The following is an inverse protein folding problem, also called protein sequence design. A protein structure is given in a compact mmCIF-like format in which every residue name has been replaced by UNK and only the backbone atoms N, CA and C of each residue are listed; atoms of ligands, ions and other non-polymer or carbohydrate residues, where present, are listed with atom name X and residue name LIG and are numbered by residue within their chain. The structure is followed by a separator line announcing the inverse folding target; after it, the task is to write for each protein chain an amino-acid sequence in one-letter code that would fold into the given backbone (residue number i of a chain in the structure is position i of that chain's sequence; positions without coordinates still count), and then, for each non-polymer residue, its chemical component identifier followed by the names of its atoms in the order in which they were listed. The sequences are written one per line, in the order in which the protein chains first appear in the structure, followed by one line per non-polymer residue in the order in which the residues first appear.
data_IF_490191649682
#
_entry.id   IF_490191649682
#
_cell.length_a   1.000
_cell.length_b   1.000
_cell.length_c   1.000
_cell.angle_alpha   90.00
_cell.angle_beta   90.00
_cell.angle_gamma   90.00
#
_symmetry.space_group_name_H-M   'P 1'
#
loop_
_entity.id
_entity.type
_entity.pdbx_description
1 polymer ?
#
# COMPACT_ATOMS: atom_id res chain seq x y z
N UNK A 1 -10.63 -4.62 4.40
CA UNK A 1 -10.98 -3.36 4.38
C UNK A 1 -10.52 -2.44 5.05
N UNK A 2 -10.66 -1.82 6.26
CA UNK A 2 -9.74 -1.39 6.99
C UNK A 2 -7.96 -0.87 6.74
N UNK A 3 -7.49 -1.93 6.52
CA UNK A 3 -6.02 -1.68 6.11
C UNK A 3 -5.70 -1.79 4.94
N UNK A 4 -6.60 -1.33 3.67
CA UNK A 4 -6.10 -0.75 2.39
C UNK A 4 -6.92 0.80 2.82
N UNK A 5 -7.33 0.85 3.77
CA UNK A 5 -8.34 2.76 3.72
C UNK A 5 -6.98 3.52 4.52
N UNK A 6 -6.37 2.63 5.66
CA UNK A 6 -5.69 3.28 6.01
C UNK A 6 -3.87 3.45 5.18
N UNK A 7 -4.02 2.61 3.97
CA UNK A 7 -2.53 3.13 3.32
C UNK A 7 -3.45 3.90 2.12
N UNK A 8 -4.76 4.05 1.81
CA UNK A 8 -4.97 5.05 0.82
C UNK A 8 -5.05 6.15 1.18
N UNK A 9 -5.57 6.63 2.69
CA UNK A 9 -5.56 8.16 3.63
C UNK A 9 -4.09 8.56 3.30
N UNK A 10 -2.97 7.44 3.50
CA UNK A 10 -1.32 7.86 3.27
C UNK A 10 -1.24 8.61 2.32
N UNK A 11 -2.03 7.97 1.36
CA UNK A 11 -1.47 9.07 0.09
C UNK A 11 -2.68 10.06 -0.40
N UNK A 12 -3.51 10.35 0.19
CA UNK A 12 -4.39 11.25 -0.11
C UNK A 12 -3.65 12.65 0.86
N UNK A 13 -3.15 11.89 1.48
CA UNK A 13 -2.33 13.07 2.84
C UNK A 13 -1.01 13.63 1.87
N UNK A 14 -0.29 12.77 1.47
CA UNK A 14 0.76 12.93 0.39
C UNK A 14 -0.17 13.87 -0.87
N UNK A 15 -0.83 14.00 -1.43
CA UNK A 15 -1.65 14.35 -2.61
C UNK A 15 -1.06 13.87 -3.49
N UNK A 16 -0.97 12.61 -3.70
CA UNK A 16 -0.76 11.77 -4.94
C UNK A 16 -1.83 11.07 -5.72
N UNK A 17 -2.39 11.65 -6.80
CA UNK A 17 -2.75 11.49 -7.35
C UNK A 17 -3.02 9.71 -7.66
N UNK A 18 -4.04 8.49 -7.37
CA UNK A 18 -4.13 7.56 -7.64
C UNK A 18 -5.33 6.59 -7.52
N UNK A 19 -5.67 5.32 -7.47
CA UNK A 19 -7.02 4.46 -7.17
C UNK A 19 -6.40 3.34 -6.89
N UNK A 20 -7.73 2.63 -6.24
CA UNK A 20 -7.64 1.48 -5.37
C UNK A 20 -8.26 0.42 -6.74
N UNK A 21 -7.49 -0.65 -7.05
CA UNK A 21 -7.78 -1.94 -7.86
C UNK A 21 -7.99 -2.96 -7.02
N UNK A 22 -8.85 -3.43 -7.20
CA UNK A 22 -9.67 -4.95 -6.74
C UNK A 22 -9.14 -5.74 -7.86
N UNK A 23 -7.70 -6.63 -7.41
CA UNK A 23 -7.51 -7.65 -8.43
C UNK A 23 -8.24 -9.05 -8.90
N UNK A 24 -8.18 -9.26 -9.86
CA UNK A 24 -9.08 -10.64 -10.42
C UNK A 24 -8.28 -11.66 -10.03
N UNK A 25 -9.15 -12.85 -9.94
CA UNK A 25 -8.61 -14.25 -9.76
C UNK A 25 -7.20 -14.58 -10.35
N UNK A 26 -7.16 -14.49 -11.87
CA UNK A 26 -6.05 -14.76 -12.47
C UNK A 26 -4.54 -13.86 -12.35
N UNK A 27 -5.04 -12.73 -11.09
CA UNK A 27 -3.94 -11.57 -11.12
C UNK A 27 -3.38 -11.62 -9.97
N UNK A 28 -3.82 -12.24 -8.68
CA UNK A 28 -3.92 -12.57 -7.31
C UNK A 28 -2.69 -13.38 -7.40
N UNK A 29 -1.83 -12.70 -6.20
CA UNK A 29 -0.21 -13.54 -6.01
C UNK A 29 -0.87 -15.24 -5.36
N UNK A 30 -0.26 -16.32 -5.59
CA UNK A 30 -0.59 -18.15 -4.98
C UNK A 30 -0.70 -17.84 -3.62
N UNK A 31 -0.22 -17.08 -2.35
CA UNK A 31 -1.01 -16.90 -1.17
C UNK A 31 -2.31 -16.19 -1.31
N UNK A 32 -2.32 -15.27 -1.35
CA UNK A 32 -3.46 -14.28 -1.26
C UNK A 32 -5.11 -15.15 -1.84
N UNK A 33 -6.25 -14.71 -0.97
CA UNK A 33 -7.49 -15.31 -0.90
C UNK A 33 -7.85 -13.69 -1.93
N UNK A 34 -7.83 -12.27 -1.19
CA UNK A 34 -8.44 -11.07 -1.96
C UNK A 34 -6.89 -10.29 -1.66
N UNK A 35 -6.64 -9.42 -2.93
CA UNK A 35 -5.75 -8.20 -3.23
C UNK A 35 -6.45 -7.26 -3.62
N UNK A 36 -6.15 -6.29 -2.80
CA UNK A 36 -6.17 -4.77 -3.29
C UNK A 36 -5.01 -3.95 -3.51
N UNK A 37 -4.75 -3.47 -4.78
CA UNK A 37 -3.76 -3.09 -5.02
C UNK A 37 -4.06 -0.95 -4.84
N UNK A 38 -2.86 -0.51 -4.17
CA UNK A 38 -2.98 1.21 -5.00
C UNK A 38 -2.25 1.41 -6.13
N UNK A 39 -2.41 2.04 -7.50
CA UNK A 39 -1.98 2.38 -8.13
C UNK A 39 -1.88 3.91 -8.32
N UNK A 40 -0.07 4.66 -8.03
CA UNK A 40 -0.05 5.87 -8.44
C UNK A 40 0.01 6.61 -10.08
N UNK A 41 -0.22 7.88 -10.08
CA UNK A 41 -0.09 8.12 -11.40
C UNK A 41 1.39 8.58 -11.44
N UNK A 42 1.63 7.94 -12.57
CA UNK A 42 3.03 8.41 -13.57
C UNK A 42 3.41 8.97 -14.22
N UNK A 43 3.54 10.56 -13.96
CA UNK A 43 3.38 10.69 -15.09
C UNK A 43 4.78 10.64 -16.60
N UNK A 44 5.59 10.60 -16.27
CA UNK A 44 7.08 10.22 -17.04
C UNK A 44 6.52 9.03 -18.08
N UNK A 45 5.48 8.06 -17.19
CA UNK A 45 4.79 6.74 -17.89
C UNK A 45 3.49 6.72 -18.51
N UNK A 46 2.80 8.00 -18.06
CA UNK A 46 1.73 8.46 -18.67
C UNK A 46 0.77 7.18 -18.62
N UNK A 47 0.83 6.59 -17.39
CA UNK A 47 -0.20 5.63 -16.51
C UNK A 47 0.26 5.48 -15.14
N UNK A 48 -0.68 4.82 -14.73
CA UNK A 48 -0.90 3.90 -13.06
C UNK A 48 -0.44 3.01 -12.85
N UNK A 49 0.68 3.03 -12.02
CA UNK A 49 1.33 2.06 -11.48
C UNK A 49 1.51 1.48 -9.91
N UNK A 50 1.22 0.20 -9.80
CA UNK A 50 1.40 0.05 -8.56
C UNK A 50 2.57 0.28 -7.70
N UNK A 51 1.91 0.57 -6.18
CA UNK A 51 2.86 1.74 -5.22
C UNK A 51 2.42 0.81 -3.75
N UNK A 52 1.21 0.02 -3.67
CA UNK A 52 0.84 -0.97 -2.15
C UNK A 52 0.10 -2.21 -3.00
N UNK A 53 0.63 -3.02 -2.58
CA UNK A 53 -0.18 -4.03 -2.36
C UNK A 53 -0.87 -4.67 -0.98
N UNK A 54 -2.27 -5.01 -0.90
CA UNK A 54 -2.90 -5.29 0.27
C UNK A 54 -3.83 -6.67 0.30
N UNK A 55 -2.65 -7.42 0.83
CA UNK A 55 -3.47 -8.80 0.88
C UNK A 55 -4.26 -9.59 2.40
N UNK A 56 -5.63 -10.23 1.92
CA UNK A 56 -5.96 -10.93 2.94
C UNK A 56 -5.61 -12.42 2.45
N UNK A 57 -5.03 -13.61 3.02
CA UNK A 57 -4.48 -14.69 2.84
C UNK A 57 -5.47 -15.87 3.71
N UNK A 58 -6.46 -15.23 4.09
CA UNK A 58 -6.78 -16.12 5.66
C UNK A 58 -5.86 -17.40 5.91
N UNK A 59 -6.57 -18.39 6.34
CA UNK A 59 -5.39 -19.28 7.23
C UNK A 59 -4.29 -19.63 6.18
N UNK A 60 -3.87 -19.61 4.89
CA UNK A 60 -3.40 -20.17 4.17
C UNK A 60 -1.87 -20.34 4.61
N UNK A 61 -1.38 -19.34 5.10
CA UNK A 61 0.04 -18.59 6.02
C UNK A 61 0.34 -19.47 7.51
N UNK A 62 -0.76 -19.13 7.93
CA UNK A 62 -0.94 -19.96 9.26
C UNK A 62 -0.91 -21.55 9.95
N UNK A 63 -1.35 -22.22 8.61
CA UNK A 63 -1.33 -23.63 8.13
C UNK A 63 -0.10 -23.90 8.21
N UNK A 64 0.75 -23.34 7.49
CA UNK A 64 1.87 -23.46 6.96
C UNK A 64 3.29 -23.40 7.99
N UNK A 65 2.72 -22.09 8.88
CA UNK A 65 3.83 -22.01 10.06
C UNK A 65 3.07 -22.64 11.20
N UNK A 66 2.09 -23.23 11.22
CA UNK A 66 1.27 -23.80 12.62
C UNK A 66 0.80 -23.05 13.52
N UNK A 67 0.62 -21.79 12.61
CA UNK A 67 -0.31 -20.57 13.90
C UNK A 67 -1.64 -20.76 14.09
N UNK A 68 -1.66 -20.95 15.45
CA UNK A 68 -3.00 -21.11 16.37
C UNK A 68 -3.54 -20.19 17.32
N UNK A 69 -4.67 -19.89 17.63
CA UNK A 69 -4.87 -19.10 18.71
C UNK A 69 -6.42 -20.23 18.98
N UNK A 70 -6.63 -19.90 20.09
CA UNK A 70 -8.40 -20.38 20.65
C UNK A 70 -8.18 -19.17 22.13
N UNK A 71 -9.58 -18.73 21.89
CA UNK A 71 -10.14 -17.70 22.65
C UNK A 71 -10.22 -18.37 24.65
N UNK A 72 -10.47 -19.49 24.77
CA UNK A 72 -10.72 -20.23 26.13
C UNK A 72 -9.69 -21.47 25.88
N UNK A 73 -9.18 -21.56 27.19
CA UNK A 73 -8.18 -22.94 27.37
C UNK A 73 -8.94 -24.19 27.30
N UNK A 74 -10.51 -24.44 27.36
CA UNK A 74 -11.35 -25.74 26.95
C UNK A 74 -12.07 -25.59 25.53
N UNK A 75 -11.43 -24.87 24.58
CA UNK A 75 -12.12 -24.75 23.77
C UNK A 75 -10.43 -25.27 22.44
N UNK A 76 -11.09 -26.03 21.38
CA UNK A 76 -10.20 -26.53 19.89
C UNK A 76 -9.34 -25.44 19.69
N UNK A 77 -8.07 -25.39 18.95
CA UNK A 77 -7.00 -24.15 18.76
C UNK A 77 -7.23 -24.30 17.18
N UNK A 78 -7.73 -23.02 16.81
CA UNK A 78 -8.15 -22.29 15.47
C UNK A 78 -6.87 -22.05 14.76
N UNK A 79 -6.73 -21.64 13.58
CA UNK A 79 -6.09 -21.12 12.79
C UNK A 79 -6.38 -19.53 12.75
N UNK A 80 -5.27 -18.97 12.62
CA UNK A 80 -5.57 -17.08 12.67
C UNK A 80 -5.42 -17.15 11.27
N UNK A 81 -6.38 -16.07 10.79
CA UNK A 81 -5.98 -15.16 9.37
C UNK A 81 -5.22 -14.02 9.20
N UNK A 82 -4.19 -14.23 8.19
CA UNK A 82 -3.18 -13.09 8.36
C UNK A 82 -3.47 -12.07 6.65
N UNK A 83 -3.03 -11.44 7.45
CA UNK A 83 -3.11 -10.09 6.44
C UNK A 83 -1.72 -9.69 6.16
N UNK A 84 -1.35 -8.72 4.48
CA UNK A 84 -0.18 -7.79 4.76
C UNK A 84 -0.60 -6.70 3.43
N UNK A 85 0.49 -5.57 4.03
CA UNK A 85 -0.22 -4.72 3.07
C UNK A 85 1.75 -3.63 2.94
N UNK A 86 1.66 -3.42 1.78
CA UNK A 86 2.59 -2.23 1.66
C UNK A 86 2.23 -0.58 2.25
N UNK A 87 2.51 -0.41 2.88
CA UNK A 87 2.02 0.96 3.26
C UNK A 87 2.40 2.26 2.10
N UNK A 88 3.87 1.97 1.90
CA UNK A 88 4.71 2.88 1.11
C UNK A 88 6.06 2.35 0.60
N UNK A 89 6.22 1.49 -0.74
CA UNK A 89 7.23 1.31 -1.53
C UNK A 89 8.04 2.50 -1.54
N UNK A 90 8.59 2.61 -0.98
CA UNK A 90 9.21 4.25 -1.29
C UNK A 90 10.16 4.97 -2.05
N UNK A 91 11.05 3.76 -2.99
CA UNK A 91 11.51 4.03 -4.28
C UNK A 91 10.28 4.06 -5.69
N UNK A 92 9.55 3.67 -5.32
CA UNK A 92 7.93 4.44 -6.66
C UNK A 92 7.85 5.48 -5.83
N UNK A 93 6.79 5.60 -4.43
CA UNK A 93 6.70 6.96 -4.01
C UNK A 93 7.49 7.97 -4.19
N UNK A 94 9.26 8.11 -4.45
CA UNK A 94 9.77 8.86 -4.57
C UNK A 94 9.76 9.06 -5.89
N UNK A 95 9.72 8.37 -6.84
CA UNK A 95 9.46 8.89 -8.18
C UNK A 95 7.76 9.85 -8.71
N UNK A 96 6.93 9.11 -7.72
CA UNK A 96 5.86 9.71 -7.93
C UNK A 96 5.78 11.22 -7.30
N UNK A 97 6.62 11.15 -6.13
CA UNK A 97 6.76 12.66 -5.49
C UNK A 97 7.57 13.49 -6.87
N UNK A 98 8.68 12.73 -7.45
CA UNK A 98 9.28 14.18 -8.30
C UNK A 98 8.58 14.06 -9.98
N UNK A 99 7.46 13.34 -10.21
CA UNK A 99 7.08 13.25 -11.14
C UNK A 99 5.60 14.59 -10.87
N UNK A 100 5.07 14.56 -9.71
CA UNK A 100 3.97 14.84 -9.81
C UNK A 100 4.00 16.41 -9.17
N UNK A 101 5.14 17.04 -8.50
CA UNK A 101 5.19 17.54 -7.56
C UNK A 101 6.78 18.43 -8.55
N UNK A 102 6.92 18.02 -9.88
CA UNK A 102 8.04 19.19 -10.21
C UNK A 102 7.38 20.32 -10.63
N UNK A 103 8.23 21.62 -10.81
CA UNK A 103 7.80 22.27 -11.40
C UNK A 103 8.26 23.12 -13.14
N UNK A 104 7.88 24.26 -13.04
CA UNK A 104 8.40 23.90 -14.61
C UNK A 104 10.06 24.65 -15.04
N UNK A 105 10.47 24.88 -14.09
CA UNK A 105 12.12 25.83 -13.69
C UNK A 105 12.86 24.09 -12.99
N UNK A 106 12.60 23.04 -13.00
CA UNK A 106 12.74 21.70 -12.47
C UNK A 106 12.73 21.79 -10.78
N UNK A 107 12.86 22.46 -10.67
CA UNK A 107 12.75 22.12 -9.01
C UNK A 107 11.67 20.91 -8.47
N UNK A 108 11.18 20.60 -7.03
CA UNK A 108 10.43 20.08 -6.56
C UNK A 108 9.47 20.71 -5.47
N UNK A 109 8.61 20.96 -5.76
CA UNK A 109 7.30 21.11 -4.64
C UNK A 109 7.29 19.83 -3.62
N UNK A 110 7.67 20.03 -2.27
CA UNK A 110 7.81 18.69 -1.35
C UNK A 110 6.26 19.13 -0.66
N UNK A 111 5.48 17.81 -0.86
CA UNK A 111 4.05 17.72 -0.66
C UNK A 111 3.88 18.27 1.15
N UNK A 112 3.08 19.01 1.35
CA UNK A 112 2.83 19.72 2.58
C UNK A 112 2.88 18.52 4.19
N UNK A 113 2.68 17.04 4.03
CA UNK A 113 2.90 16.03 5.43
C UNK A 113 4.20 15.98 5.34
N UNK A 114 5.20 16.30 3.92
CA UNK A 114 6.41 16.01 4.36
C UNK A 114 7.67 16.97 4.83
N UNK A 115 7.30 18.41 4.70
CA UNK A 115 7.33 19.37 5.14
C UNK A 115 8.09 20.01 6.19
N UNK A 116 7.91 18.96 7.45
CA UNK A 116 8.10 19.07 8.51
C UNK A 116 9.32 18.08 8.86
N UNK A 117 9.29 17.26 8.18
CA UNK A 117 10.58 16.93 7.61
C UNK A 117 11.63 17.05 7.27
N UNK A 118 11.19 17.69 6.08
CA UNK A 118 11.94 18.12 5.49
C UNK A 118 12.99 19.37 5.58
N UNK A 119 12.16 20.42 5.92
CA UNK A 119 12.49 21.42 6.48
C UNK A 119 12.34 22.58 5.33
N UNK A 120 12.29 22.22 4.33
CA UNK A 120 12.12 22.78 3.48
C UNK A 120 10.14 22.93 2.09
N UNK A 121 10.08 23.96 1.77
CA UNK A 121 8.69 23.88 0.84
C UNK A 121 8.93 23.36 -0.42
N UNK A 122 10.11 23.98 -1.08
CA UNK A 122 10.77 23.43 -2.70
C UNK A 122 12.05 22.71 -2.12
N UNK A 123 12.27 21.84 -3.26
CA UNK A 123 13.88 21.38 -3.29
C UNK A 123 14.79 21.63 -4.97
#
# INVERSE_FOLDING_TARGET
EKMIQTAEEFYQKLEIPHKVMLLSSGDMGKISAKTYDIEAWMAGQNAYREIVSCSNCLDYQARRLKIRFRDKTNEDTQYLHTLNSTLVATSRVLVSILENFQTKDGHINVPKALQNYIGKSLI
#
